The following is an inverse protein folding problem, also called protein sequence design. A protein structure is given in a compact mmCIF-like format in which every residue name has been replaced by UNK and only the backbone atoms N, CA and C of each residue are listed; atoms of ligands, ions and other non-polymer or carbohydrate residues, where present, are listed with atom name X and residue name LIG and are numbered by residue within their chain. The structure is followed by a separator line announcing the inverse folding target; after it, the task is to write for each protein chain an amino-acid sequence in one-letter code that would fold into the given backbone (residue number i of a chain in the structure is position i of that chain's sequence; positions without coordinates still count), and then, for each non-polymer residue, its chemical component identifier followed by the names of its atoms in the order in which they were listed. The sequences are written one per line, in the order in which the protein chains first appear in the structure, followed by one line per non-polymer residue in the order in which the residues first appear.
data_IF_345269157724
#
_entry.id   IF_345269157724
#
_cell.length_a   1.000
_cell.length_b   1.000
_cell.length_c   1.000
_cell.angle_alpha   90.00
_cell.angle_beta   90.00
_cell.angle_gamma   90.00
#
_symmetry.space_group_name_H-M   'P 1'
#
loop_
_entity.id
_entity.type
_entity.pdbx_description
1 polymer ?
#
# COMPACT_ATOMS: atom_id res chain seq x y z
N UNK A 1 3.55 -18.93 16.67
CA UNK A 1 3.09 -17.12 16.23
C UNK A 1 2.65 -16.16 17.13
N UNK A 2 1.79 -16.99 18.14
CA UNK A 2 1.86 -16.10 19.45
C UNK A 2 2.92 -15.76 20.55
N UNK A 3 3.50 -16.78 20.98
CA UNK A 3 4.87 -16.77 21.86
C UNK A 3 5.48 -15.68 21.40
N UNK A 4 5.88 -15.40 19.75
CA UNK A 4 6.66 -14.09 19.44
C UNK A 4 6.07 -12.24 20.32
N UNK A 5 5.09 -12.33 20.56
CA UNK A 5 4.29 -11.33 20.85
C UNK A 5 4.52 -11.27 22.43
N UNK A 6 4.64 -12.18 23.12
CA UNK A 6 5.35 -11.93 24.99
C UNK A 6 6.47 -11.77 24.73
N UNK A 7 7.65 -11.73 23.81
CA UNK A 7 8.60 -11.16 23.98
C UNK A 7 8.90 -9.92 22.78
N UNK A 8 7.75 -9.12 22.60
CA UNK A 8 8.01 -7.77 21.96
C UNK A 8 7.53 -6.62 22.65
N UNK A 9 8.18 -6.04 22.85
CA UNK A 9 7.95 -4.64 24.02
C UNK A 9 6.65 -3.67 23.56
N UNK A 10 6.17 -4.10 22.50
CA UNK A 10 4.79 -3.36 22.04
C UNK A 10 3.50 -4.59 22.67
N UNK A 11 3.60 -5.98 22.54
CA UNK A 11 2.89 -7.04 22.96
C UNK A 11 1.73 -6.98 24.03
N UNK A 12 2.43 -6.20 25.20
CA UNK A 12 1.20 -6.25 25.77
C UNK A 12 0.65 -4.81 25.71
N UNK A 13 1.19 -3.62 25.35
CA UNK A 13 -0.34 -2.74 24.97
C UNK A 13 -1.29 -3.08 24.00
N UNK A 14 -0.33 -4.13 22.63
CA UNK A 14 -1.41 -4.18 21.74
C UNK A 14 -2.57 -5.50 22.14
N UNK A 15 -1.75 -6.37 23.08
CA UNK A 15 -3.09 -7.04 23.80
C UNK A 15 -3.80 -6.55 24.20
N UNK A 16 -3.88 -5.69 25.02
CA UNK A 16 -4.62 -4.21 26.16
C UNK A 16 -5.35 -3.97 25.51
N UNK A 17 -5.02 -2.99 23.96
CA UNK A 17 -5.67 -2.49 23.23
C UNK A 17 -6.72 -3.16 22.73
N UNK A 18 -6.09 -4.43 22.26
CA UNK A 18 -7.11 -5.65 21.17
C UNK A 18 -8.19 -6.39 22.56
N UNK A 19 -8.08 -5.81 23.75
CA UNK A 19 -8.84 -6.32 24.71
C UNK A 19 -8.46 -8.46 24.52
N UNK A 20 -7.53 -8.87 23.96
CA UNK A 20 -6.94 -9.68 23.63
C UNK A 20 -6.64 -10.41 25.23
N UNK A 21 -6.25 -9.52 26.40
CA UNK A 21 -6.25 -10.08 27.39
C UNK A 21 -7.75 -10.24 28.20
N UNK A 22 -8.80 -10.22 28.24
CA UNK A 22 -10.01 -10.10 28.80
C UNK A 22 -11.03 -11.29 28.74
N UNK A 23 -10.87 -11.73 27.59
CA UNK A 23 -11.54 -13.07 27.08
C UNK A 23 -11.46 -13.75 25.88
N UNK A 24 -11.13 -14.66 25.92
CA UNK A 24 -11.29 -15.84 24.75
C UNK A 24 -12.56 -15.20 23.62
N UNK A 25 -11.64 -15.14 22.35
CA UNK A 25 -13.02 -14.65 21.32
C UNK A 25 -13.83 -15.49 21.48
N UNK A 26 -15.36 -14.76 20.56
CA UNK A 26 -16.43 -15.52 20.38
C UNK A 26 -15.26 -16.69 19.04
N UNK A 27 -14.90 -16.47 18.41
CA UNK A 27 -14.47 -17.64 17.63
C UNK A 27 -13.22 -18.48 18.06
N UNK A 28 -12.60 -18.41 19.58
CA UNK A 28 -11.72 -18.92 20.09
C UNK A 28 -12.26 -20.93 20.34
N UNK A 29 -13.18 -20.74 20.33
CA UNK A 29 -14.43 -22.41 20.52
C UNK A 29 -15.04 -22.41 18.79
N UNK A 30 -14.97 -22.06 18.31
CA UNK A 30 -15.52 -22.46 17.14
C UNK A 30 -15.01 -23.96 16.52
N UNK A 31 -16.23 -24.89 16.40
CA UNK A 31 -15.78 -26.14 15.82
C UNK A 31 -15.15 -25.70 14.30
N UNK A 32 -14.38 -26.84 13.69
CA UNK A 32 -13.12 -26.67 12.75
C UNK A 32 -14.02 -26.46 11.13
N UNK A 33 -15.16 -27.34 10.95
CA UNK A 33 -16.18 -27.26 10.56
C UNK A 33 -16.64 -26.05 10.04
N UNK A 34 -17.27 -25.16 11.22
CA UNK A 34 -17.69 -23.95 11.30
C UNK A 34 -16.66 -22.84 10.75
N UNK A 35 -15.32 -23.18 11.02
CA UNK A 35 -14.28 -22.00 10.40
C UNK A 35 -13.84 -22.17 9.20
N UNK A 36 -13.97 -23.63 8.56
CA UNK A 36 -13.63 -23.60 7.07
C UNK A 36 -15.11 -23.25 6.34
N UNK A 37 -15.89 -23.59 6.71
CA UNK A 37 -17.14 -22.73 5.92
C UNK A 37 -17.42 -21.23 6.05
N UNK A 38 -16.85 -20.46 7.27
CA UNK A 38 -16.83 -18.77 7.05
C UNK A 38 -15.41 -18.86 5.89
N UNK A 39 -14.32 -19.65 6.37
CA UNK A 39 -13.48 -18.87 5.23
C UNK A 39 -13.95 -19.39 4.06
N UNK A 40 -14.27 -20.55 3.57
CA UNK A 40 -14.79 -20.90 2.21
C UNK A 40 -15.69 -19.73 1.29
N UNK A 41 -16.80 -18.86 2.39
CA UNK A 41 -17.59 -18.08 2.39
C UNK A 41 -16.75 -16.82 2.22
N UNK A 42 -16.24 -16.40 2.80
CA UNK A 42 -15.56 -15.20 3.22
C UNK A 42 -14.12 -14.82 1.80
N UNK A 43 -13.72 -15.92 1.60
CA UNK A 43 -12.36 -15.95 0.80
C UNK A 43 -12.38 -17.26 -0.24
N UNK A 44 -13.56 -17.07 -1.29
CA UNK A 44 -13.72 -18.31 -2.08
C UNK A 44 -12.47 -18.40 -2.79
N UNK A 45 -12.58 -19.17 -3.01
CA UNK A 45 -11.39 -19.87 -4.25
C UNK A 45 -11.32 -19.67 -5.69
N UNK A 46 -11.45 -17.83 -5.95
CA UNK A 46 -11.49 -17.61 -7.18
C UNK A 46 -10.11 -18.22 -7.99
N UNK A 47 -9.91 -18.94 -8.81
CA UNK A 47 -8.85 -19.07 -9.82
C UNK A 47 -8.49 -17.35 -9.86
N UNK A 48 -6.63 -18.11 -9.53
CA UNK A 48 -5.91 -16.41 -9.49
C UNK A 48 -6.54 -16.06 -10.86
N UNK A 49 -6.94 -15.06 -10.53
CA UNK A 49 -7.54 -14.20 -11.49
C UNK A 49 -5.91 -13.72 -12.84
N UNK A 50 -6.41 -13.94 -14.42
CA UNK A 50 -4.94 -14.59 -15.36
C UNK A 50 -4.90 -12.81 -14.51
N UNK A 51 -3.57 -12.81 -14.23
CA UNK A 51 -2.65 -11.39 -13.98
C UNK A 51 -2.66 -11.49 -15.42
N UNK A 52 -3.62 -10.61 -16.37
CA UNK A 52 -2.65 -10.16 -17.67
C UNK A 52 -1.88 -10.10 -17.78
N UNK A 53 -0.59 -10.44 -17.64
CA UNK A 53 0.39 -10.23 -18.02
C UNK A 53 0.73 -9.19 -19.15
N UNK A 54 0.48 -8.03 -19.30
CA UNK A 54 0.59 -7.13 -20.58
C UNK A 54 1.83 -7.60 -21.23
N UNK A 55 1.91 -7.98 -22.03
CA UNK A 55 3.25 -8.17 -22.92
C UNK A 55 4.01 -6.81 -22.30
N UNK A 56 5.21 -7.27 -22.24
CA UNK A 56 6.25 -6.14 -21.58
C UNK A 56 6.69 -5.66 -22.26
N UNK A 57 6.60 -5.81 -23.48
CA UNK A 57 6.77 -4.85 -25.15
C UNK A 57 5.80 -4.10 -25.66
N UNK A 58 4.99 -3.61 -24.81
CA UNK A 58 4.36 -2.37 -25.17
C UNK A 58 5.21 -1.14 -25.39
N UNK A 59 5.27 -0.53 -26.61
CA UNK A 59 5.84 0.76 -26.85
C UNK A 59 4.75 1.40 -26.37
N UNK A 60 4.93 2.68 -25.03
CA UNK A 60 4.67 3.61 -24.67
C UNK A 60 5.36 4.51 -25.00
N UNK A 61 4.19 6.03 -25.52
CA UNK A 61 4.57 6.66 -26.12
C UNK A 61 5.51 7.85 -24.52
N UNK A 62 6.68 8.38 -25.02
CA UNK A 62 7.14 8.79 -23.58
C UNK A 62 6.15 9.90 -23.46
N UNK A 63 6.17 10.46 -22.28
CA UNK A 63 5.62 11.55 -21.44
C UNK A 63 5.63 13.14 -21.82
N UNK A 64 4.82 13.35 -22.12
CA UNK A 64 4.95 14.74 -22.63
C UNK A 64 5.38 16.10 -21.92
N UNK A 65 6.10 17.12 -21.81
CA UNK A 65 5.77 18.18 -20.72
C UNK A 65 4.80 18.56 -20.43
N UNK A 66 3.74 18.56 -21.01
CA UNK A 66 2.52 19.34 -20.73
C UNK A 66 1.73 17.93 -19.81
N UNK A 67 2.35 16.57 -19.48
CA UNK A 67 1.28 15.91 -18.47
C UNK A 67 2.28 15.83 -17.74
N UNK A 68 3.90 16.13 -17.58
CA UNK A 68 4.65 16.28 -16.38
C UNK A 68 4.26 17.63 -15.63
N UNK A 69 3.93 18.70 -16.31
CA UNK A 69 3.32 19.82 -15.73
C UNK A 69 2.29 19.47 -14.89
N UNK A 70 0.79 19.17 -15.41
CA UNK A 70 -0.21 18.54 -14.96
C UNK A 70 -0.18 17.68 -13.88
N UNK A 71 1.16 16.71 -13.52
CA UNK A 71 1.16 15.61 -12.38
C UNK A 71 2.19 16.54 -11.46
N UNK A 72 2.98 17.62 -11.70
CA UNK A 72 3.54 18.13 -10.98
C UNK A 72 2.56 19.36 -9.95
N UNK A 73 1.76 20.03 -10.98
CA UNK A 73 0.87 20.49 -10.35
C UNK A 73 -0.56 19.90 -9.16
N UNK A 74 -0.70 18.83 -9.74
CA UNK A 74 -1.20 17.68 -8.62
C UNK A 74 -1.10 17.62 -7.67
N UNK A 75 0.34 17.13 -7.91
CA UNK A 75 1.49 16.23 -6.98
C UNK A 75 1.58 17.78 -5.18
N UNK A 76 1.41 18.95 -5.87
CA UNK A 76 1.68 20.37 -5.24
C UNK A 76 0.99 20.32 -4.25
N UNK A 77 -0.48 20.01 -4.51
CA UNK A 77 -1.82 20.05 -3.69
C UNK A 77 -1.82 19.35 -2.50
N UNK A 78 -1.09 17.63 -2.69
CA UNK A 78 -1.12 17.09 -1.91
C UNK A 78 -0.27 16.68 -0.59
N UNK A 79 -1.22 17.09 0.70
CA UNK A 79 -0.61 17.42 1.77
C UNK A 79 -0.10 15.44 2.32
N UNK A 80 0.45 15.13 1.71
CA UNK A 80 0.69 14.07 2.13
C UNK A 80 2.06 13.17 2.77
N UNK A 81 2.21 12.61 3.84
CA UNK A 81 3.72 12.57 4.53
C UNK A 81 4.70 12.04 3.03
N UNK A 82 5.78 12.45 3.21
CA UNK A 82 7.05 12.23 2.49
C UNK A 82 7.00 10.61 2.88
N UNK A 83 7.51 10.37 1.40
CA UNK A 83 8.05 9.01 1.05
C UNK A 83 9.55 8.50 1.99
N UNK A 84 10.14 7.60 1.02
CA UNK A 84 11.25 7.08 1.94
C UNK A 84 12.18 7.72 1.50
N UNK A 85 12.47 8.64 0.56
CA UNK A 85 13.26 9.53 -0.30
C UNK A 85 13.23 10.75 0.64
N UNK A 86 11.98 10.87 1.55
CA UNK A 86 11.35 12.27 1.70
C UNK A 86 11.00 13.74 0.46
N UNK A 87 11.05 12.92 -0.25
CA UNK A 87 10.85 13.91 -1.49
C UNK A 87 9.18 14.64 -1.44
N UNK A 88 8.91 15.53 -1.44
CA UNK A 88 7.47 16.15 -1.21
C UNK A 88 6.78 16.84 -2.65
N UNK A 89 5.71 16.65 -2.69
CA UNK A 89 5.49 17.06 -3.81
C UNK A 89 5.40 18.59 -4.24
N UNK A 90 5.81 19.19 -3.22
CA UNK A 90 6.63 20.88 -3.16
C UNK A 90 7.67 20.24 -3.55
N UNK A 91 8.65 19.66 -3.15
CA UNK A 91 10.08 19.86 -3.85
C UNK A 91 10.22 19.24 -5.08
N UNK A 92 9.25 18.68 -5.58
CA UNK A 92 8.53 18.64 -7.47
C UNK A 92 8.34 19.74 -8.42
N UNK A 93 7.62 20.76 -7.57
CA UNK A 93 7.40 22.04 -7.69
C UNK A 93 8.41 22.90 -7.96
N UNK A 94 9.20 22.43 -7.05
CA UNK A 94 10.29 23.55 -6.90
C UNK A 94 11.12 23.57 -8.32
N UNK A 95 11.41 22.19 -7.73
CA UNK A 95 13.07 21.18 -9.17
C UNK A 95 12.30 22.04 -10.23
N UNK A 96 10.70 21.20 -10.79
CA UNK A 96 10.30 21.29 -12.44
C UNK A 96 10.15 23.18 -12.62
N UNK A 97 10.22 24.18 -11.84
CA UNK A 97 10.23 25.42 -12.08
C UNK A 97 11.32 26.74 -12.14
N UNK A 98 12.72 25.49 -11.84
CA UNK A 98 13.92 25.89 -12.29
C UNK A 98 14.47 24.73 -13.39
N UNK A 99 14.09 23.80 -13.30
CA UNK A 99 14.34 22.99 -14.70
C UNK A 99 13.06 21.84 -15.19
N UNK A 100 12.13 22.64 -15.97
CA UNK A 100 11.61 21.89 -16.31
C UNK A 100 11.17 20.38 -16.99
N UNK A 101 12.57 20.67 -17.70
CA UNK A 101 13.00 19.15 -18.87
C UNK A 101 13.61 18.49 -17.94
N UNK A 102 13.40 18.30 -16.34
CA UNK A 102 14.84 17.34 -16.10
C UNK A 102 13.75 16.10 -15.76
N UNK A 103 12.38 16.36 -15.20
CA UNK A 103 11.95 15.15 -14.38
C UNK A 103 11.12 14.81 -15.98
N UNK A 104 11.02 15.03 -17.17
CA UNK A 104 10.72 14.16 -18.40
C UNK A 104 12.25 13.62 -18.97
N UNK A 105 12.92 13.90 -18.52
CA UNK A 105 14.24 13.09 -18.89
C UNK A 105 14.46 11.91 -17.49
N UNK A 106 14.14 11.70 -16.95
CA UNK A 106 13.90 11.30 -15.40
C UNK A 106 13.04 10.04 -15.71
N UNK A 107 11.80 10.11 -16.14
CA UNK A 107 10.69 9.40 -16.30
C UNK A 107 10.53 8.27 -17.50
N UNK A 108 10.68 9.43 -18.71
CA UNK A 108 10.88 8.74 -19.90
C UNK A 108 12.25 7.87 -20.03
#
# INVERSE_FOLDING_TARGET
MLETIDVDPWGKPYKLVTRKLQVPSATANMDHEDVLKITDTLFPSRLPADAQMLPAEAEFPPFTVEEVDKAVHRAQRKSMAPGLDCITGRILRVVHQLRPTMLVGLYN
#
